data_IF_202092239603
#
_entry.id   IF_202092239603
#
_cell.length_a   1.000
_cell.length_b   1.000
_cell.length_c   1.000
_cell.angle_alpha   90.00
_cell.angle_beta   90.00
_cell.angle_gamma   90.00
#
_symmetry.space_group_name_H-M   'P 1'
#
loop_
_entity.id
_entity.type
_entity.pdbx_description
1 polymer ?
#
# COMPACT_ATOMS: atom_id res chain seq x y z
N UNK A 1 -17.16 -24.15 7.80
CA UNK A 1 -16.03 -24.28 6.56
C UNK A 1 -14.75 -23.98 7.06
N UNK A 2 -13.78 -24.88 6.79
CA UNK A 2 -12.63 -24.92 7.58
C UNK A 2 -11.97 -23.57 6.88
N UNK A 3 -11.11 -23.12 7.82
CA UNK A 3 -9.96 -21.73 7.66
C UNK A 3 -9.31 -22.05 6.47
N UNK A 4 -8.77 -20.52 5.62
CA UNK A 4 -7.83 -20.80 4.83
C UNK A 4 -6.63 -20.82 5.12
N UNK A 5 -5.74 -21.21 5.03
CA UNK A 5 -4.35 -21.29 5.89
C UNK A 5 -3.94 -19.55 5.04
N UNK A 6 -3.29 -19.06 5.55
CA UNK A 6 -2.11 -17.61 5.41
C UNK A 6 -1.11 -17.79 5.74
N UNK A 7 0.20 -17.56 4.83
CA UNK A 7 1.04 -17.20 5.37
C UNK A 7 1.30 -15.49 4.80
N UNK A 8 1.68 -14.95 5.89
CA UNK A 8 1.58 -13.09 5.48
C UNK A 8 2.93 -12.88 6.01
N UNK A 9 4.11 -12.10 4.79
CA UNK A 9 5.46 -11.76 4.99
C UNK A 9 5.13 -10.12 5.00
N UNK A 10 5.75 -9.64 6.04
CA UNK A 10 5.32 -8.06 6.70
C UNK A 10 4.86 -7.71 7.68
N UNK A 11 4.26 -8.57 8.09
CA UNK A 11 3.29 -8.11 9.40
C UNK A 11 3.56 -7.22 10.36
N UNK A 12 4.73 -6.75 10.50
CA UNK A 12 5.23 -5.71 11.56
C UNK A 12 5.29 -4.39 10.67
N UNK A 13 5.14 -4.46 9.51
CA UNK A 13 4.78 -2.86 9.04
C UNK A 13 3.35 -2.27 8.92
N UNK A 14 3.28 -1.31 8.66
CA UNK A 14 2.20 -0.73 8.50
C UNK A 14 0.94 -1.04 7.93
N UNK A 15 1.11 -1.54 6.75
CA UNK A 15 0.57 -1.98 5.70
C UNK A 15 0.50 -3.75 6.36
N UNK A 16 0.90 -4.77 6.62
CA UNK A 16 1.02 -5.65 7.01
C UNK A 16 0.17 -6.17 8.30
N UNK A 17 0.34 -4.86 8.81
CA UNK A 17 0.03 -4.99 10.32
C UNK A 17 -1.59 -5.02 10.20
N UNK A 18 -2.10 -3.66 9.32
CA UNK A 18 -3.58 -3.64 9.46
C UNK A 18 -4.00 -4.74 8.49
N UNK A 19 -3.47 -5.49 7.28
CA UNK A 19 -3.85 -6.98 6.77
C UNK A 19 -3.73 -8.20 7.51
N UNK A 20 -2.77 -7.88 8.62
CA UNK A 20 -3.20 -9.16 10.09
C UNK A 20 -4.37 -9.00 10.83
N UNK A 21 -4.29 -7.63 10.96
CA UNK A 21 -5.52 -7.50 11.99
C UNK A 21 -6.83 -8.05 11.05
N UNK A 22 -7.10 -7.33 9.90
CA UNK A 22 -8.15 -7.39 9.03
C UNK A 22 -8.53 -9.27 8.90
N UNK A 23 -7.52 -9.75 8.62
CA UNK A 23 -7.58 -11.26 8.55
C UNK A 23 -8.11 -12.01 9.55
N UNK A 24 -7.22 -11.90 10.90
CA UNK A 24 -8.03 -12.37 11.70
C UNK A 24 -9.04 -11.78 12.85
N UNK A 25 -9.86 -10.40 12.30
CA UNK A 25 -11.43 -9.84 12.59
C UNK A 25 -12.66 -10.59 11.85
N UNK A 26 -11.93 -10.84 10.38
CA UNK A 26 -12.91 -11.56 9.45
C UNK A 26 -12.91 -13.16 9.89
N UNK A 27 -11.46 -13.76 10.86
CA UNK A 27 -12.46 -15.19 11.66
C UNK A 27 -12.25 -16.50 10.43
N UNK A 28 -12.57 -16.05 9.06
CA UNK A 28 -12.25 -17.07 8.05
C UNK A 28 -10.74 -17.62 8.11
N UNK A 29 -9.97 -17.03 8.55
CA UNK A 29 -8.63 -17.42 8.07
C UNK A 29 -7.39 -18.14 9.37
N UNK A 30 -6.89 -19.12 8.97
CA UNK A 30 -5.61 -19.78 9.71
C UNK A 30 -3.68 -18.54 9.54
N UNK A 31 -3.92 -17.85 9.82
CA UNK A 31 -2.55 -16.76 9.87
C UNK A 31 -2.02 -17.09 10.51
N UNK A 32 -0.26 -17.46 9.96
CA UNK A 32 1.12 -17.86 10.51
C UNK A 32 1.79 -16.29 9.47
N UNK A 33 3.16 -15.79 10.18
CA UNK A 33 3.37 -14.38 9.29
C UNK A 33 5.10 -15.24 9.53
N UNK A 34 5.45 -14.37 8.06
CA UNK A 34 6.90 -14.87 7.83
C UNK A 34 7.71 -13.57 8.62
N UNK A 35 8.89 -13.81 8.72
CA UNK A 35 9.29 -12.65 9.92
C UNK A 35 11.03 -13.42 9.46
N UNK A 36 12.01 -12.21 9.19
CA UNK A 36 13.33 -12.45 8.58
C UNK A 36 14.51 -12.74 10.04
N UNK A 37 15.13 -13.65 9.98
CA UNK A 37 15.53 -13.90 11.56
C UNK A 37 16.50 -12.81 11.74
N UNK A 38 17.30 -11.62 11.55
CA UNK A 38 17.72 -10.51 11.76
C UNK A 38 15.76 -10.22 13.05
N UNK A 39 14.92 -9.96 12.58
CA UNK A 39 13.61 -9.46 13.17
C UNK A 39 12.86 -10.51 14.15
N UNK A 40 13.82 -11.74 14.21
CA UNK A 40 12.85 -12.88 15.26
C UNK A 40 12.47 -12.13 16.72
N UNK A 41 13.44 -11.56 17.51
CA UNK A 41 13.35 -10.95 18.63
C UNK A 41 13.00 -9.89 19.23
N UNK A 42 12.43 -9.00 17.80
CA UNK A 42 11.52 -7.83 17.89
C UNK A 42 10.24 -7.69 18.66
N UNK A 43 10.10 -6.84 19.68
CA UNK A 43 9.40 -6.35 20.29
C UNK A 43 7.65 -6.51 19.74
N UNK A 44 7.83 -5.91 17.95
CA UNK A 44 6.66 -6.07 17.61
C UNK A 44 6.54 -7.77 17.03
N UNK A 45 6.70 -8.45 16.73
CA UNK A 45 7.02 -10.06 16.42
C UNK A 45 6.49 -10.54 17.49
N UNK A 46 7.00 -10.29 18.98
CA UNK A 46 6.22 -10.69 20.31
C UNK A 46 5.10 -10.36 20.47
N UNK A 47 4.76 -9.37 20.59
CA UNK A 47 3.13 -9.33 20.71
C UNK A 47 2.41 -9.86 19.76
N UNK A 48 2.61 -9.78 18.21
CA UNK A 48 2.20 -10.70 17.13
C UNK A 48 1.75 -12.23 17.90
N UNK A 49 2.96 -13.00 18.26
CA UNK A 49 2.86 -13.91 19.00
C UNK A 49 2.17 -14.58 20.07
N UNK A 50 1.79 -13.68 20.82
CA UNK A 50 0.96 -13.46 22.53
C UNK A 50 -0.53 -12.99 21.74
N UNK A 51 -0.70 -12.97 20.71
CA UNK A 51 -2.34 -12.85 19.96
C UNK A 51 -2.40 -14.44 19.37
N UNK A 52 -1.51 -15.27 19.29
CA UNK A 52 -1.70 -16.79 18.97
C UNK A 52 -1.49 -17.14 17.47
N UNK A 53 -0.58 -15.67 17.14
CA UNK A 53 -0.45 -16.18 15.74
C UNK A 53 0.56 -16.65 15.50
N UNK A 54 0.73 -17.85 14.70
CA UNK A 54 2.12 -18.94 14.46
C UNK A 54 3.39 -17.91 13.89
N UNK A 55 4.48 -17.56 14.22
CA UNK A 55 5.46 -17.20 14.02
C UNK A 55 6.35 -18.23 13.26
N UNK A 56 6.68 -17.66 12.00
CA UNK A 56 7.90 -18.71 10.58
C UNK A 56 8.94 -17.78 10.47
N UNK A 57 10.22 -18.17 10.79
CA UNK A 57 11.55 -18.14 10.52
C UNK A 57 12.12 -18.28 9.03
N UNK A 58 12.20 -17.63 8.42
CA UNK A 58 13.04 -17.58 6.90
C UNK A 58 13.55 -16.15 6.74
N UNK A 59 15.01 -16.64 5.55
CA UNK A 59 14.77 -15.48 4.91
C UNK A 59 14.57 -15.77 3.26
N UNK A 60 13.90 -14.49 2.82
CA UNK A 60 13.27 -15.34 1.74
C UNK A 60 14.26 -14.46 0.39
N UNK A 61 15.61 -14.29 0.71
CA UNK A 61 16.51 -14.31 -0.18
C UNK A 61 17.37 -15.67 0.48
N UNK A 62 17.03 -16.17 1.24
CA UNK A 62 17.55 -17.73 1.41
C UNK A 62 17.44 -18.74 0.37
N UNK A 63 17.29 -20.09 0.38
CA UNK A 63 17.24 -21.01 -0.29
C UNK A 63 15.65 -20.88 -0.95
N UNK A 64 15.35 -21.76 -1.94
CA UNK A 64 13.40 -21.45 -2.30
C UNK A 64 12.90 -22.87 -1.98
N UNK A 65 14.20 -23.73 -1.54
CA UNK A 65 13.49 -25.21 -0.91
C UNK A 65 12.58 -24.66 0.91
N UNK A 66 13.68 -24.00 1.30
CA UNK A 66 13.51 -24.05 2.36
C UNK A 66 12.02 -22.99 3.01
N UNK A 67 11.37 -21.80 1.78
CA UNK A 67 10.33 -21.14 1.79
C UNK A 67 9.28 -22.11 0.98
N UNK A 68 9.62 -23.15 0.25
CA UNK A 68 8.47 -23.90 -0.40
C UNK A 68 8.08 -25.05 0.82
N UNK A 69 9.23 -25.39 2.03
CA UNK A 69 8.80 -26.47 2.97
C UNK A 69 7.59 -25.66 3.90
N UNK A 70 8.02 -24.22 4.19
CA UNK A 70 7.01 -23.32 4.53
C UNK A 70 5.91 -23.14 3.87
N UNK A 71 5.78 -22.94 2.80
CA UNK A 71 4.32 -23.10 2.24
C UNK A 71 3.41 -24.15 1.32
N UNK A 72 4.00 -25.78 2.23
CA UNK A 72 3.10 -26.41 1.83
C UNK A 72 1.99 -26.61 2.72
N UNK A 73 0.92 -26.61 1.70
CA UNK A 73 -0.12 -26.65 2.80
C UNK A 73 -1.33 -25.19 3.03
N UNK A 74 -0.27 -24.10 2.65
CA UNK A 74 -0.95 -22.90 2.97
C UNK A 74 -1.97 -22.39 1.44
N UNK A 75 -3.22 -22.48 1.31
CA UNK A 75 -3.83 -21.68 0.81
C UNK A 75 -3.64 -20.64 -0.19
N UNK A 76 -3.30 -19.69 1.18
CA UNK A 76 -2.75 -18.37 0.04
C UNK A 76 -1.74 -17.43 0.89
N UNK A 77 -0.77 -16.83 0.35
CA UNK A 77 0.67 -15.96 0.50
C UNK A 77 -0.07 -15.00 0.15
N UNK A 78 0.67 -13.73 0.93
CA UNK A 78 0.34 -12.46 1.37
C UNK A 78 1.75 -11.60 1.41
N UNK A 79 2.29 -10.93 0.46
CA UNK A 79 3.24 -10.20 0.95
C UNK A 79 2.78 -8.61 1.11
N UNK A 80 3.57 -8.08 2.35
CA UNK A 80 3.28 -6.92 2.55
C UNK A 80 4.94 -6.51 2.65
N UNK A 81 5.49 -6.45 1.82
CA UNK A 81 7.20 -5.95 2.20
C UNK A 81 7.66 -4.97 1.52
N UNK A 82 8.60 -4.43 1.95
CA UNK A 82 8.75 -2.91 2.37
C UNK A 82 9.19 -2.48 0.72
N UNK A 83 9.46 -1.23 0.13
CA UNK A 83 9.25 -0.81 -1.21
C UNK A 83 10.87 -0.95 -1.53
N UNK A 84 12.17 -1.25 -0.34
CA UNK A 84 12.97 -1.65 -1.22
C UNK A 84 13.42 -3.08 -1.67
N UNK A 85 12.70 -4.02 -1.07
CA UNK A 85 12.94 -5.25 -1.16
C UNK A 85 11.32 -6.13 -2.13
N UNK A 86 11.13 -5.19 -3.13
CA UNK A 86 9.80 -5.49 -4.10
C UNK A 86 10.55 -6.58 -4.99
N UNK A 87 11.56 -6.67 -5.32
CA UNK A 87 12.01 -7.86 -6.52
C UNK A 87 12.18 -9.12 -5.71
N UNK A 88 12.61 -8.89 -4.32
CA UNK A 88 13.23 -9.93 -3.09
C UNK A 88 11.72 -10.95 -3.13
N UNK A 89 10.55 -10.64 -3.50
CA UNK A 89 9.17 -11.12 -3.44
C UNK A 89 9.43 -12.62 -4.93
N UNK A 90 10.23 -12.11 -5.82
CA UNK A 90 10.18 -13.39 -6.89
C UNK A 90 10.64 -14.87 -6.49
N UNK A 91 11.46 -15.02 -5.28
CA UNK A 91 11.50 -16.28 -4.66
C UNK A 91 10.68 -16.11 -3.72
N UNK A 92 9.76 -15.82 -3.10
CA UNK A 92 8.56 -16.11 -2.02
C UNK A 92 7.62 -16.64 -3.32
N UNK A 93 7.02 -16.15 -4.43
CA UNK A 93 6.00 -16.78 -5.21
C UNK A 93 6.63 -17.76 -6.05
N UNK A 94 8.18 -18.13 -6.23
CA UNK A 94 8.78 -19.31 -6.82
C UNK A 94 8.26 -20.30 -6.13
N UNK A 95 8.71 -19.97 -4.81
CA UNK A 95 8.40 -21.11 -3.35
C UNK A 95 6.84 -21.39 -3.63
N UNK A 96 5.85 -20.38 -3.48
CA UNK A 96 4.61 -20.46 -3.64
C UNK A 96 4.13 -21.61 -4.95
N UNK A 97 4.56 -21.11 -5.85
CA UNK A 97 4.24 -22.11 -7.32
C UNK A 97 4.49 -23.85 -6.97
N UNK A 98 5.72 -23.75 -6.67
CA UNK A 98 6.42 -25.17 -6.05
C UNK A 98 5.48 -25.34 -4.69
N UNK A 99 4.98 -25.10 -3.75
CA UNK A 99 4.41 -25.43 -2.88
C UNK A 99 2.73 -25.85 -3.00
N UNK A 100 2.06 -25.27 -3.97
CA UNK A 100 0.84 -26.29 -4.92
C UNK A 100 0.00 -24.72 -4.19
N UNK A 101 0.20 -23.27 -3.44
CA UNK A 101 -0.33 -22.35 -3.10
C UNK A 101 -1.40 -21.87 -4.11
N UNK A 102 -2.65 -21.86 -3.48
CA UNK A 102 -3.80 -21.21 -4.10
C UNK A 102 -3.58 -20.06 -4.97
N UNK A 103 -3.69 -18.83 -3.99
CA UNK A 103 -3.40 -17.52 -4.47
C UNK A 103 -2.21 -17.30 -3.65
N UNK A 104 -1.74 -16.16 -4.77
CA UNK A 104 -0.32 -14.98 -4.52
C UNK A 104 -1.01 -13.62 -4.38
N UNK A 105 -0.88 -12.91 -3.69
CA UNK A 105 -0.82 -11.70 -3.12
C UNK A 105 -0.01 -10.93 -3.19
N UNK A 106 0.80 -10.16 -4.34
CA UNK A 106 1.97 -9.47 -4.09
C UNK A 106 2.48 -8.12 -3.43
N UNK A 107 3.29 -7.37 -2.80
CA UNK A 107 3.16 -6.27 -2.39
C UNK A 107 3.25 -4.98 -3.49
N UNK A 108 1.45 -5.05 -3.70
CA UNK A 108 0.99 -3.87 -4.44
C UNK A 108 0.73 -2.42 -3.89
N UNK A 109 -0.40 -2.44 -3.00
CA UNK A 109 -0.68 -1.72 -1.97
C UNK A 109 -0.22 -0.23 -2.68
N UNK A 110 -0.28 0.39 -4.01
CA UNK A 110 -0.05 1.60 -4.67
C UNK A 110 -1.07 2.17 -5.14
N UNK A 111 -1.09 3.44 -5.89
CA UNK A 111 -1.68 4.61 -6.44
C UNK A 111 -2.14 3.25 -7.87
N UNK A 112 -2.97 3.40 -8.26
CA UNK A 112 -3.15 2.96 -9.81
C UNK A 112 -2.68 4.02 -10.96
N UNK A 113 -1.38 3.36 -11.59
CA UNK A 113 -0.61 3.57 -12.93
C UNK A 113 -0.98 2.47 -14.03
N UNK A 114 -0.10 3.06 -14.86
CA UNK A 114 0.32 2.04 -15.99
C UNK A 114 1.75 1.75 -15.60
N UNK A 115 2.22 0.89 -16.37
CA UNK A 115 3.96 0.42 -16.38
C UNK A 115 4.30 0.79 -17.61
N UNK A 116 5.79 0.95 -17.63
CA UNK A 116 6.47 1.52 -18.77
C UNK A 116 7.06 2.71 -18.46
N UNK A 117 7.80 3.07 -17.36
CA UNK A 117 8.54 4.19 -16.87
C UNK A 117 7.64 5.75 -16.46
N UNK A 118 6.45 5.61 -16.21
CA UNK A 118 5.52 6.54 -15.42
C UNK A 118 5.67 6.38 -13.93
N UNK A 119 5.65 5.51 -13.19
CA UNK A 119 6.60 5.59 -11.89
C UNK A 119 7.45 4.50 -11.88
N UNK A 120 8.84 4.71 -10.84
CA UNK A 120 9.80 3.72 -11.49
C UNK A 120 9.39 2.49 -10.10
N UNK A 121 8.55 3.13 -9.36
CA UNK A 121 8.20 1.90 -7.73
C UNK A 121 6.99 0.88 -9.08
N UNK A 122 6.16 1.57 -9.47
CA UNK A 122 5.39 0.54 -10.41
C UNK A 122 5.81 -0.42 -11.45
N UNK A 123 7.03 0.17 -12.18
CA UNK A 123 7.53 -1.12 -13.05
C UNK A 123 8.34 -2.26 -11.95
N UNK A 124 9.32 -1.51 -10.61
CA UNK A 124 10.04 -2.48 -10.11
C UNK A 124 8.19 -3.99 -9.66
N UNK A 125 7.44 -3.81 -9.61
CA UNK A 125 6.25 -4.03 -9.33
C UNK A 125 5.93 -5.26 -10.20
N UNK A 126 5.92 -4.69 -11.67
CA UNK A 126 4.95 -5.52 -12.80
C UNK A 126 6.50 -6.23 -12.56
N UNK A 127 7.60 -6.15 -12.76
CA UNK A 127 8.67 -7.19 -12.81
C UNK A 127 8.27 -8.75 -12.28
N UNK A 128 7.64 -8.13 -10.71
CA UNK A 128 7.09 -9.52 -9.50
C UNK A 128 5.87 -9.81 -10.59
N UNK A 129 4.83 -9.33 -10.98
CA UNK A 129 3.73 -9.47 -11.07
C UNK A 129 3.61 -10.76 -12.54
N UNK A 130 4.75 -9.96 -13.34
CA UNK A 130 5.27 -10.83 -14.50
C UNK A 130 5.89 -12.41 -14.31
N UNK A 131 6.74 -12.14 -13.30
CA UNK A 131 7.26 -13.41 -12.69
C UNK A 131 6.02 -14.26 -12.37
N UNK A 132 5.21 -13.81 -11.33
CA UNK A 132 4.12 -14.64 -10.96
C UNK A 132 3.09 -14.84 -12.31
N UNK A 133 3.04 -14.47 -13.24
CA UNK A 133 2.49 -14.76 -14.50
C UNK A 133 3.12 -16.12 -15.27
N UNK A 134 4.18 -15.69 -15.58
CA UNK A 134 5.30 -16.84 -15.99
C UNK A 134 5.41 -17.86 -15.60
N UNK A 135 4.98 -17.88 -14.03
CA UNK A 135 4.70 -19.09 -12.77
C UNK A 135 3.94 -20.13 -13.44
N UNK A 136 2.68 -19.46 -13.63
CA UNK A 136 1.10 -19.83 -13.99
C UNK A 136 0.99 -20.09 -12.21
N UNK A 137 1.22 -19.35 -11.46
CA UNK A 137 0.68 -18.92 -10.12
C UNK A 137 -0.70 -17.73 -9.92
N UNK A 138 -1.78 -19.38 -9.60
CA UNK A 138 -3.06 -17.72 -9.21
C UNK A 138 -2.50 -17.07 -8.38
N UNK A 139 -3.23 -15.47 -8.78
CA UNK A 139 -3.09 -14.10 -8.13
C UNK A 139 -3.87 -13.25 -7.68
N UNK A 140 -3.75 -12.20 -7.27
CA UNK A 140 -4.98 -11.15 -7.01
C UNK A 140 -3.54 -10.21 -7.19
N UNK A 141 -4.24 -8.80 -7.39
CA UNK A 141 -3.20 -7.67 -7.57
C UNK A 141 -4.25 -6.68 -6.68
N UNK A 142 -3.86 -5.41 -5.62
CA UNK A 142 -4.34 -5.04 -5.23
C UNK A 142 -3.92 -3.63 -4.47
N UNK A 143 -4.66 -3.04 -5.44
CA UNK A 143 -4.08 -1.46 -5.51
C UNK A 143 -5.43 -0.61 -4.47
N UNK A 144 -4.68 0.36 -3.93
CA UNK A 144 -5.27 0.91 -2.56
C UNK A 144 -5.17 2.71 -2.72
N UNK A 145 -5.06 2.75 -3.94
CA UNK A 145 -4.34 4.61 -4.19
C UNK A 145 -3.53 4.90 -2.93
N UNK A 146 -4.29 6.29 -2.85
CA UNK A 146 -2.99 7.28 -1.47
C UNK A 146 -3.74 7.30 -0.07
N UNK A 147 -2.81 6.59 0.86
CA UNK A 147 -3.16 6.65 2.16
C UNK A 147 -3.98 8.22 2.64
N UNK A 148 -5.01 8.36 3.47
CA UNK A 148 -5.51 8.95 4.40
C UNK A 148 -4.28 9.64 4.78
N UNK A 149 -3.58 8.69 5.64
CA UNK A 149 -2.29 9.02 6.92
C UNK A 149 -1.09 10.11 6.10
N UNK A 150 -0.98 9.89 4.90
CA UNK A 150 -0.46 11.06 4.20
C UNK A 150 -0.45 11.69 3.39
N UNK A 151 -2.03 12.12 3.12
CA UNK A 151 -2.84 12.83 2.52
C UNK A 151 -3.43 13.98 2.92
N UNK A 152 -3.50 14.35 4.40
CA UNK A 152 -4.41 15.17 4.45
C UNK A 152 -3.09 16.79 4.50
N UNK A 153 -4.12 17.82 4.81
CA UNK A 153 -3.39 18.68 4.95
C UNK A 153 -2.93 19.07 6.34
N UNK A 154 -1.51 19.31 6.71
CA UNK A 154 -1.16 18.67 8.10
C UNK A 154 -0.85 20.39 8.92
N UNK A 155 0.11 21.14 8.05
CA UNK A 155 0.28 22.52 8.56
C UNK A 155 -0.43 23.82 8.63
N UNK A 156 -1.51 23.34 10.13
CA UNK A 156 -2.31 24.05 10.68
C UNK A 156 -1.83 25.40 11.74
N UNK A 157 -2.43 26.40 11.65
CA UNK A 157 -1.87 27.47 12.73
C UNK A 157 -1.90 26.73 14.53
N UNK A 158 -2.44 26.02 14.79
CA UNK A 158 -2.42 25.36 15.95
C UNK A 158 -1.72 24.50 15.90
N UNK A 159 -0.83 23.85 15.45
CA UNK A 159 0.18 22.97 15.29
C UNK A 159 -0.59 21.87 15.38
N UNK A 160 -1.82 21.21 15.83
CA UNK A 160 -2.67 20.11 16.40
C UNK A 160 -2.72 18.64 15.61
N UNK A 161 -1.71 18.75 14.40
CA UNK A 161 -1.94 17.74 13.43
C UNK A 161 -0.22 17.39 13.45
N UNK A 162 0.43 17.81 14.14
CA UNK A 162 2.20 17.66 13.97
C UNK A 162 2.42 15.92 14.97
N UNK A 163 1.26 15.70 15.46
CA UNK A 163 1.50 13.72 16.35
C UNK A 163 1.50 13.33 15.71
N UNK A 164 0.71 13.12 14.08
CA UNK A 164 0.44 12.34 13.01
C UNK A 164 1.40 12.50 11.90
N UNK A 165 1.83 14.35 11.88
CA UNK A 165 2.34 14.33 10.39
C UNK A 165 3.68 13.81 10.35
N UNK A 166 3.31 12.71 8.71
CA UNK A 166 5.22 11.96 8.83
C UNK A 166 6.04 13.16 8.06
N UNK A 167 5.83 14.18 7.28
CA UNK A 167 5.81 14.87 6.58
C UNK A 167 4.74 15.95 6.26
N UNK A 168 5.34 17.60 6.43
CA UNK A 168 4.23 18.57 6.20
C UNK A 168 3.68 18.87 4.67
N UNK A 169 2.28 18.70 4.49
CA UNK A 169 1.55 18.68 3.71
C UNK A 169 1.19 20.09 3.59
N UNK A 170 1.45 21.10 2.56
CA UNK A 170 0.82 22.27 2.18
C UNK A 170 1.36 22.74 0.79
N UNK A 171 1.56 21.71 0.15
CA UNK A 171 1.53 21.80 -1.21
C UNK A 171 -0.04 21.63 -2.11
N UNK A 172 -0.35 22.31 -2.90
CA UNK A 172 -1.11 21.82 -4.34
C UNK A 172 -0.69 21.89 -5.66
N UNK A 173 -0.90 20.91 -6.44
CA UNK A 173 -0.11 20.83 -7.76
C UNK A 173 -1.12 21.47 -8.97
N UNK A 174 -0.71 22.00 -9.58
CA UNK A 174 -1.66 22.61 -10.54
C UNK A 174 -2.42 23.33 -10.27
N UNK A 175 -3.68 23.36 -10.57
CA UNK A 175 -4.62 23.63 -9.78
C UNK A 175 -5.64 23.06 -8.44
N UNK A 176 -5.13 21.86 -8.28
CA UNK A 176 -5.35 21.48 -6.78
C UNK A 176 -6.95 20.67 -6.95
N UNK A 177 -7.32 20.37 -8.49
CA UNK A 177 -8.82 20.08 -8.72
C UNK A 177 -8.29 18.61 -9.62
N UNK A 178 -7.43 17.78 -9.68
CA UNK A 178 -7.26 16.54 -10.04
C UNK A 178 -7.28 15.53 -8.80
N UNK A 179 -8.60 14.57 -9.23
CA UNK A 179 -9.06 13.92 -9.12
C UNK A 179 -8.49 12.67 -7.89
N UNK A 180 -8.29 11.94 -7.05
CA UNK A 180 -7.59 10.67 -6.50
C UNK A 180 -7.99 9.98 -5.65
N UNK A 181 -8.11 8.41 -6.22
CA UNK A 181 -8.42 7.60 -5.17
C UNK A 181 -7.93 7.43 -4.12
N UNK A 182 -7.96 7.74 -2.53
CA UNK A 182 -7.73 7.33 -1.10
C UNK A 182 -8.02 6.32 -0.56
N UNK A 183 -7.68 6.05 0.06
CA UNK A 183 -8.26 4.68 1.19
C UNK A 183 -7.10 5.27 3.01
N UNK A 184 -8.22 4.27 3.63
CA UNK A 184 -7.77 4.57 5.04
C UNK A 184 -7.13 3.31 4.91
N UNK A 185 -5.74 3.61 5.62
CA UNK A 185 -4.96 2.44 5.98
C UNK A 185 -5.57 1.68 6.95
N UNK A 186 -6.33 1.60 7.77
CA UNK A 186 -6.97 1.52 8.88
C UNK A 186 -8.42 0.52 8.62
N UNK A 187 -8.29 0.61 7.09
CA UNK A 187 -9.31 -0.64 6.49
C UNK A 187 -9.06 -1.15 5.83
N UNK A 188 -7.19 -1.14 5.14
CA UNK A 188 -7.00 -2.19 4.29
C UNK A 188 -7.05 -3.90 4.35
N UNK A 189 -7.05 -4.40 5.74
CA UNK A 189 -6.94 -5.41 6.32
C UNK A 189 -8.45 -6.07 5.61
N UNK A 190 -9.45 -5.20 5.96
CA UNK A 190 -10.96 -5.65 6.13
C UNK A 190 -11.21 -5.64 4.66
N UNK A 191 -10.51 -4.89 3.43
CA UNK A 191 -10.80 -4.87 2.53
C UNK A 191 -9.96 -6.30 1.91
N UNK A 192 -8.40 -6.56 2.00
CA UNK A 192 -7.67 -7.80 1.99
C UNK A 192 -8.52 -9.17 2.13
N UNK A 193 -8.66 -9.11 3.67
CA UNK A 193 -10.05 -10.25 3.56
C UNK A 193 -11.35 -11.00 3.12
N UNK A 194 -11.51 -9.54 2.67
CA UNK A 194 -12.90 -9.89 1.40
C UNK A 194 -12.48 -10.73 0.11
N UNK A 195 -11.59 -9.67 -0.47
CA UNK A 195 -10.71 -9.81 -1.70
C UNK A 195 -10.53 -11.32 -1.75
N UNK A 196 -9.54 -11.69 -0.55
CA UNK A 196 -9.07 -12.71 -1.16
C UNK A 196 -9.70 -13.99 -0.69
N UNK A 197 -10.95 -13.74 0.37
CA UNK A 197 -11.91 -14.70 -0.18
C UNK A 197 -13.00 -15.12 -0.68
N UNK A 198 -13.05 -14.05 -2.01
CA UNK A 198 -13.84 -13.97 -3.33
C UNK A 198 -13.02 -14.46 -4.50
N UNK A 199 -13.68 -15.62 -4.92
CA UNK A 199 -13.39 -16.04 -6.20
C UNK A 199 -13.43 -15.12 -7.46
N UNK A 200 -14.35 -14.30 -7.75
CA UNK A 200 -14.45 -13.24 -8.40
C UNK A 200 -13.11 -12.57 -8.78
N UNK A 201 -12.54 -12.70 -7.46
CA UNK A 201 -11.13 -11.87 -7.39
C UNK A 201 -10.03 -12.59 -8.04
N UNK A 202 -9.85 -13.89 -8.67
CA UNK A 202 -8.63 -14.65 -9.15
C UNK A 202 -7.91 -14.46 -10.38
N UNK A 203 -6.88 -14.01 -10.27
CA UNK A 203 -6.20 -13.80 -11.43
C UNK A 203 -6.98 -12.16 -12.32
N UNK A 204 -7.05 -11.36 -10.53
CA UNK A 204 -7.89 -10.25 -11.28
C UNK A 204 -6.85 -9.08 -10.51
N UNK A 205 -7.01 -7.52 -11.37
CA UNK A 205 -6.39 -6.67 -10.56
C UNK A 205 -8.03 -6.05 -9.86
N UNK A 206 -7.04 -5.65 -8.31
CA UNK A 206 -8.69 -4.88 -7.93
C UNK A 206 -7.96 -3.44 -6.87
N UNK A 207 -8.69 -2.69 -7.22
CA UNK A 207 -8.79 -1.20 -6.42
C UNK A 207 -9.64 -1.18 -5.09
N UNK A 208 -9.01 -0.71 -4.13
CA UNK A 208 -9.77 -0.38 -3.17
C UNK A 208 -9.98 1.32 -3.19
N UNK A 209 -11.50 1.72 -2.87
CA UNK A 209 -11.74 3.24 -2.82
C UNK A 209 -12.23 3.24 -1.54
N UNK A 210 -11.78 4.56 -0.69
CA UNK A 210 -12.61 5.52 0.26
C UNK A 210 -13.19 6.30 -0.45
N UNK A 211 -12.66 7.04 -0.62
CA UNK A 211 -12.88 8.77 -1.52
C UNK A 211 -12.42 8.64 -2.75
N UNK A 212 -13.03 9.59 -3.72
CA UNK A 212 -12.47 9.86 -4.73
C UNK A 212 -12.14 11.88 -4.58
N UNK A 213 -11.11 12.35 -4.23
CA UNK A 213 -11.08 13.45 -3.78
C UNK A 213 -9.84 14.56 -4.78
N UNK A 214 -10.24 15.27 -5.18
CA UNK A 214 -8.94 16.26 -5.14
C UNK A 214 -8.51 17.38 -4.10
N UNK A 215 -6.57 17.94 -3.95
CA UNK A 215 -6.26 18.48 -3.50
C UNK A 215 -7.29 19.51 -2.74
N UNK A 216 -7.70 20.54 -3.53
CA UNK A 216 -8.48 21.34 -2.59
C UNK A 216 -9.77 20.87 -2.20
N UNK A 217 -10.44 19.80 -2.57
CA UNK A 217 -11.59 18.93 -1.72
C UNK A 217 -11.02 18.48 -0.71
N UNK A 218 -9.81 18.13 -0.31
CA UNK A 218 -8.72 17.49 0.86
C UNK A 218 -9.16 18.79 2.08
N UNK A 219 -8.24 19.20 1.32
CA UNK A 219 -7.79 20.75 1.98
C UNK A 219 -9.60 21.81 3.05
N UNK A 220 -10.64 21.43 2.28
CA UNK A 220 -12.00 21.82 2.38
C UNK A 220 -12.59 21.33 3.15
N UNK A 221 -12.10 19.85 3.46
CA UNK A 221 -12.73 19.27 4.21
C UNK A 221 -11.51 19.62 5.39
N UNK A 222 -10.56 19.54 5.83
CA UNK A 222 -9.52 20.29 6.78
C UNK A 222 -10.01 21.46 7.11
N UNK A 223 -10.40 22.47 6.54
CA UNK A 223 -10.67 23.51 7.04
C UNK A 223 -12.35 23.58 7.53
N UNK A 224 -12.65 22.44 6.98
CA UNK A 224 -14.56 22.46 7.89
C UNK A 224 -14.35 21.66 9.02
N UNK A 225 -13.69 20.98 9.18
CA UNK A 225 -13.47 19.77 10.53
C UNK A 225 -12.94 20.81 11.90
N UNK A 226 -12.02 20.79 11.14
CA UNK A 226 -10.83 22.23 11.99
C UNK A 226 -11.39 23.61 12.42
N UNK A 227 -12.09 24.18 11.51
CA UNK A 227 -12.17 25.55 11.20
C UNK A 227 -11.17 26.20 11.45
N UNK A 228 -10.07 25.73 10.90
CA UNK A 228 -8.55 26.11 10.77
C UNK A 228 -8.06 26.39 9.25
N UNK A 229 -7.36 27.51 8.71
CA UNK A 229 -7.04 27.59 7.37
C UNK A 229 -5.94 27.11 7.60
N UNK A 230 -5.88 25.87 7.05
CA UNK A 230 -4.32 24.86 6.42
C UNK A 230 -3.30 25.97 5.54
N UNK A 231 -1.86 25.90 5.44
CA UNK A 231 -0.97 26.58 4.98
C UNK A 231 -1.33 26.03 3.50
N UNK A 232 -1.46 26.56 2.29
CA UNK A 232 -1.65 26.09 0.84
C UNK A 232 -0.07 26.88 0.30
N UNK A 233 0.11 26.07 -0.49
CA UNK A 233 1.62 26.69 -1.24
C UNK A 233 1.74 26.23 -3.14
N UNK A 234 0.83 26.50 -3.65
CA UNK A 234 0.85 26.44 -5.49
C UNK A 234 2.35 26.14 -5.83
N UNK A 235 1.93 24.79 -6.91
CA UNK A 235 3.27 24.69 -8.08
C UNK A 235 2.41 24.15 -8.64
N UNK A 236 3.05 24.75 -10.11
CA UNK A 236 2.83 24.44 -11.47
C UNK A 236 2.79 23.22 -11.67
N UNK A 237 2.35 22.45 -12.86
CA UNK A 237 2.48 21.35 -13.25
C UNK A 237 3.98 21.17 -14.08
N UNK A 238 4.18 21.87 -14.77
CA UNK A 238 5.42 22.41 -14.98
C UNK A 238 6.58 22.20 -13.81
N UNK A 239 6.73 22.71 -12.35
CA UNK A 239 7.42 22.50 -11.64
C UNK A 239 7.42 20.95 -11.22
N UNK A 240 6.59 20.82 -11.25
CA UNK A 240 6.27 19.19 -11.16
C UNK A 240 7.08 18.15 -11.28
N UNK A 241 6.85 18.23 -13.31
CA UNK A 241 7.88 17.83 -13.98
C UNK A 241 9.19 17.97 -13.91
N UNK A 242 9.28 19.09 -14.22
CA UNK A 242 10.76 19.55 -13.78
C UNK A 242 11.58 18.81 -12.70
N UNK A 243 10.99 18.86 -11.18
CA UNK A 243 11.13 18.49 -10.42
C UNK A 243 11.49 16.76 -10.64
N UNK A 244 10.64 16.18 -11.52
CA UNK A 244 10.30 14.96 -11.84
C UNK A 244 11.80 14.16 -12.54
N UNK A 245 12.22 15.06 -13.55
CA UNK A 245 12.97 15.09 -14.52
C UNK A 245 14.82 15.34 -13.99
N UNK A 246 14.81 15.96 -13.12
CA UNK A 246 15.97 16.43 -12.00
C UNK A 246 16.23 15.22 -11.37
N UNK A 247 15.08 14.04 -10.46
CA UNK A 247 14.83 13.38 -9.54
C UNK A 247 15.71 12.58 -10.34
N UNK A 248 14.96 11.84 -11.70
CA UNK A 248 15.41 11.36 -12.97
C UNK A 248 17.06 11.23 -13.08
N UNK A 249 17.55 12.36 -13.32
CA UNK A 249 18.70 12.53 -13.62
C UNK A 249 19.52 12.05 -12.96
N UNK A 250 19.27 12.51 -11.65
CA UNK A 250 19.85 12.58 -10.49
C UNK A 250 20.35 10.67 -9.85
N UNK A 251 18.61 10.49 -10.29
CA UNK A 251 18.81 9.18 -9.50
C UNK A 251 19.57 7.54 -10.79
N UNK A 252 19.76 8.16 -11.82
CA UNK A 252 20.28 7.58 -12.51
C UNK A 252 21.72 7.54 -12.85
N UNK A 253 22.26 8.63 -12.79
CA UNK A 253 23.43 9.42 -12.37
C UNK A 253 24.07 8.34 -11.13
N UNK A 254 23.60 8.41 -10.36
CA UNK A 254 24.08 7.38 -8.55
C UNK A 254 22.84 6.59 -8.22
N UNK A 255 23.05 5.47 -8.58
CA UNK A 255 21.83 4.55 -8.56
C UNK A 255 21.93 3.94 -7.41
N UNK A 256 22.36 3.88 -6.33
CA UNK A 256 23.21 3.28 -5.42
C UNK A 256 22.32 4.44 -4.19
N UNK A 257 22.25 5.80 -4.59
CA UNK A 257 21.88 6.75 -3.42
C UNK A 257 20.60 6.51 -3.44
N UNK A 258 20.29 6.02 -2.21
CA UNK A 258 19.41 5.91 -1.28
C UNK A 258 18.11 7.31 -1.66
N UNK A 259 18.33 7.90 -1.16
CA UNK A 259 18.05 9.41 -0.84
C UNK A 259 17.44 9.73 -2.39
N UNK A 260 18.31 9.96 -3.67
CA UNK A 260 17.96 10.07 -4.82
C UNK A 260 16.83 8.97 -5.82
N UNK A 261 16.71 8.05 -4.82
CA UNK A 261 15.80 7.12 -4.86
C UNK A 261 14.33 6.94 -4.29
N UNK A 262 14.36 7.88 -3.45
CA UNK A 262 13.44 8.26 -2.31
C UNK A 262 12.63 9.29 -3.21
N UNK A 263 13.71 10.51 -3.18
CA UNK A 263 13.20 11.61 -4.03
C UNK A 263 12.51 11.18 -5.77
N UNK A 264 13.12 10.29 -6.55
CA UNK A 264 12.37 10.24 -7.91
C UNK A 264 11.55 9.34 -7.63
N UNK A 265 10.85 8.34 -6.44
CA UNK A 265 9.78 7.70 -6.10
C UNK A 265 8.43 8.41 -6.06
N UNK A 266 8.98 9.58 -4.66
CA UNK A 266 8.08 10.43 -4.78
C UNK A 266 7.91 11.77 -5.52
N UNK A 267 8.57 11.98 -6.87
CA UNK A 267 8.13 12.98 -7.50
C UNK A 267 7.16 12.15 -8.47
N UNK A 268 7.72 10.73 -9.21
CA UNK A 268 7.25 10.03 -9.75
C UNK A 268 5.56 9.96 -9.34
N UNK A 269 5.23 9.53 -8.16
CA UNK A 269 3.80 9.71 -7.38
C UNK A 269 3.70 10.67 -7.77
N UNK A 270 3.56 12.35 -7.74
CA UNK A 270 3.47 13.92 -8.06
C UNK A 270 2.94 14.13 -9.52
N UNK A 271 3.77 13.47 -10.21
CA UNK A 271 3.57 13.41 -11.93
C UNK A 271 2.44 12.47 -12.12
N UNK A 272 2.27 11.49 -11.62
CA UNK A 272 0.96 10.34 -11.59
C UNK A 272 -0.45 10.80 -11.50
N UNK A 273 -0.23 11.22 -10.01
CA UNK A 273 -1.31 11.67 -9.59
C UNK A 273 -1.50 13.15 -10.15
N UNK A 274 -1.23 14.33 -10.15
CA UNK A 274 -1.69 15.20 -9.97
C UNK A 274 -1.18 15.83 -11.46
N UNK A 275 -0.19 15.54 -12.35
CA UNK A 275 -0.44 16.00 -14.03
C UNK A 275 -0.85 15.45 -14.82
N UNK A 276 -0.67 13.53 -14.52
CA UNK A 276 -1.66 12.74 -15.79
C UNK A 276 -2.52 11.99 -14.72
N UNK A 277 -2.97 12.35 -13.61
CA UNK A 277 -4.43 11.95 -13.27
C UNK A 277 -4.33 10.20 -13.04
N UNK A 278 -3.82 9.79 -13.35
CA UNK A 278 -3.69 7.81 -13.24
C UNK A 278 -4.18 7.17 -12.19
N UNK A 279 -4.10 7.78 -11.52
CA UNK A 279 -5.22 7.34 -9.97
C UNK A 279 -6.19 7.72 -9.84
N UNK A 280 -7.32 7.25 -10.57
CA UNK A 280 -8.61 7.35 -10.56
C UNK A 280 -9.62 6.01 -11.08
N UNK A 281 -10.97 5.62 -10.56
CA UNK A 281 -11.83 4.84 -10.63
C UNK A 281 -11.57 4.63 -12.22
N UNK A 282 -12.50 6.04 -13.05
CA UNK A 282 -12.26 5.67 -14.63
C UNK A 282 -11.23 4.66 -15.14
N UNK A 283 -10.02 5.33 -15.19
CA UNK A 283 -8.60 4.78 -15.70
C UNK A 283 -8.63 3.58 -15.08
N UNK A 284 -8.58 3.06 -13.64
CA UNK A 284 -8.61 1.78 -13.06
C UNK A 284 -9.41 0.65 -14.24
N UNK A 285 -10.98 1.33 -14.23
CA UNK A 285 -11.62 0.50 -15.21
C UNK A 285 -11.37 0.21 -16.20
N UNK A 286 -10.65 1.50 -17.25
CA UNK A 286 -10.21 1.16 -18.44
C UNK A 286 -8.91 0.08 -18.55
N UNK A 287 -8.03 0.15 -17.07
CA UNK A 287 -6.86 -1.15 -17.19
C UNK A 287 -7.42 -2.17 -16.75
N UNK A 288 -8.74 -2.53 -16.48
CA UNK A 288 -9.39 -3.54 -16.26
C UNK A 288 -9.60 -4.28 -15.03
N UNK A 289 -9.16 -3.42 -14.12
CA UNK A 289 -9.60 -3.29 -12.51
C UNK A 289 -11.30 -3.38 -11.90
N UNK A 290 -11.24 -4.66 -10.94
CA UNK A 290 -12.74 -4.82 -11.01
C UNK A 290 -12.63 -3.74 -9.43
N UNK A 291 -13.51 -2.65 -8.94
CA UNK A 291 -13.59 -1.99 -7.95
C UNK A 291 -14.62 -2.78 -6.68
N UNK A 292 -13.84 -2.25 -5.69
CA UNK A 292 -13.92 -3.48 -4.33
C UNK A 292 -15.69 -2.45 -3.78
N UNK A 293 -15.56 -1.56 -4.07
CA UNK A 293 -17.00 -1.04 -3.69
C UNK A 293 -17.96 -1.83 -4.12
N UNK A 294 -17.88 -1.95 -6.10
CA UNK A 294 -18.63 -2.76 -6.73
C UNK A 294 -18.77 -4.52 -5.97
N UNK A 295 -17.63 -4.89 -6.05
CA UNK A 295 -18.04 -5.95 -5.66
C UNK A 295 -18.82 -6.24 -4.26
N UNK A 296 -18.34 -5.22 -3.09
CA UNK A 296 -18.81 -5.26 -1.56
C UNK A 296 -19.60 -3.83 -1.49
N UNK A 297 -21.01 -3.82 -2.00
CA UNK A 297 -21.80 -2.72 -1.50
C UNK A 297 -22.30 -2.03 -0.16
N UNK A 298 -21.59 -3.66 0.76
CA UNK A 298 -22.14 -3.56 2.10
C UNK A 298 -21.06 -3.12 2.69
N UNK A 299 -19.83 -3.01 2.41
CA UNK A 299 -18.47 -2.80 2.82
C UNK A 299 -18.76 -0.66 3.05
N UNK A 300 -18.32 -0.58 4.42
CA UNK A 300 -18.29 1.49 5.12
C UNK A 300 -17.07 1.47 5.23
N UNK A 301 -15.85 1.93 3.79
CA UNK A 301 -14.73 3.17 4.30
C UNK A 301 -15.21 3.80 5.09
N UNK A 302 -13.89 4.15 5.59
CA UNK A 302 -13.61 5.23 6.54
C UNK A 302 -13.41 5.97 5.80
N UNK A 303 -14.38 7.25 5.80
CA UNK A 303 -13.83 8.15 4.67
C UNK A 303 -12.84 9.58 5.37
N UNK A 304 -12.65 10.10 4.56
CA UNK A 304 -11.39 10.83 4.57
C UNK A 304 -11.93 12.47 5.86
N UNK A 305 -13.16 12.49 5.74
CA UNK A 305 -13.98 13.32 6.69
C UNK A 305 -13.90 12.99 8.05
N UNK A 306 -14.13 11.55 7.59
CA UNK A 306 -14.09 10.77 9.60
C UNK A 306 -12.99 10.37 9.74
N UNK A 307 -11.41 10.16 8.56
CA UNK A 307 -10.65 9.68 9.60
C UNK A 307 -9.94 11.51 9.60
N UNK A 308 -10.36 12.69 9.70
CA UNK A 308 -9.44 13.81 10.00
C UNK A 308 -10.33 14.25 11.57
N UNK A 309 -11.51 13.69 11.75
CA UNK A 309 -12.49 13.71 12.78
C UNK A 309 -11.42 12.92 13.82
N UNK A 310 -10.99 11.52 13.25
CA UNK A 310 -10.28 11.11 14.26
C UNK A 310 -8.92 11.55 14.58
N UNK A 311 -8.33 11.99 13.88
CA UNK A 311 -7.38 13.29 13.73
C UNK A 311 -7.15 14.07 14.50
N UNK A 312 -8.09 14.64 14.74
CA UNK A 312 -8.83 16.04 15.62
C UNK A 312 -8.92 15.35 17.14
N UNK A 313 -9.64 14.09 17.11
CA UNK A 313 -9.84 13.88 18.22
C UNK A 313 -7.98 12.94 18.94
N UNK A 314 -7.29 13.24 18.10
CA UNK A 314 -6.07 12.77 18.75
C UNK A 314 -6.00 11.00 18.19
N UNK A 315 -6.69 10.59 17.71
CA UNK A 315 -6.91 9.10 17.53
C UNK A 315 -6.29 8.52 16.92
N UNK A 316 -5.51 9.18 15.78
CA UNK A 316 -4.44 8.50 14.95
C UNK A 316 -3.34 8.28 15.02
N UNK A 317 -2.72 6.83 15.01
CA UNK A 317 -1.42 6.91 15.13
C UNK A 317 -0.60 6.73 13.86
N UNK A 318 0.47 7.58 13.54
CA UNK A 318 1.66 8.36 12.92
C UNK A 318 1.81 6.86 12.51
N UNK A 319 2.21 6.92 10.77
CA UNK A 319 2.67 5.89 10.36
C UNK A 319 4.67 5.53 10.84
N UNK A 320 4.98 4.23 10.58
CA UNK A 320 6.31 4.08 11.41
C UNK A 320 6.74 4.49 9.62
N UNK A 321 7.55 4.98 9.53
CA UNK A 321 8.02 4.51 8.06
C UNK A 321 9.59 4.70 8.11
N UNK A 322 10.09 3.68 8.15
CA UNK A 322 12.00 3.49 8.44
C UNK A 322 12.56 4.13 6.93
N UNK A 323 12.68 5.43 7.13
CA UNK A 323 13.32 6.16 5.25
C UNK A 323 14.61 6.50 5.77
N UNK A 324 14.90 5.99 7.12
CA UNK A 324 16.61 5.87 7.68
C UNK A 324 17.27 4.04 7.90
#
# INVERSE_FOLDING_TARGET
>A
MAKQRVLLLGATGNTGESILNGLLEHGGYEVQILVRPSSAEKPEVKKIAERGVKVVIADINGPVEELVSIQKGVDVTISAIDARSQLAQMNLATAAKKAGVKRFVPCAWTTVAPAGGVMLLRDDKEEVYNHIKRLYLPYTIIDVGFWHQISFASVLPSRRFDYATIMPQSTIHGDGEQPNIIGDLRDLGRWTARIVEDERTLNKYVFTCSDVLSENQIYSIVEEVTGEKPERKQVSCEEVEAVRNEARIKDEKEPDSFMNRVMRVEADYKYSKYVRGDNQPEYAKYLGYLDARELYPDFRPITFRAFVKDLLDGKIVKPHYDFM
#
